data_IF_873317141804
#
_entry.id   IF_873317141804
#
_cell.length_a   1.000
_cell.length_b   1.000
_cell.length_c   1.000
_cell.angle_alpha   90.00
_cell.angle_beta   90.00
_cell.angle_gamma   90.00
#
_symmetry.space_group_name_H-M   'P 1'
#
loop_
_entity.id
_entity.type
_entity.pdbx_description
1 polymer ?
#
# COMPACT_ATOMS: atom_id res chain seq x y z
N UNK A 1 -4.41 2.23 10.40
CA UNK A 1 -3.18 1.45 9.69
C UNK A 1 -3.91 -0.08 9.31
N UNK A 2 -3.97 -0.65 8.42
CA UNK A 2 -4.53 -1.85 8.08
C UNK A 2 -3.37 -2.86 6.93
N UNK A 3 -3.23 -4.26 7.54
CA UNK A 3 -2.64 -4.97 6.83
C UNK A 3 -3.26 -6.26 6.19
N UNK A 4 -3.53 -5.92 5.00
CA UNK A 4 -3.73 -6.89 3.82
C UNK A 4 -2.57 -8.15 3.66
N UNK A 5 -3.01 -9.37 3.97
CA UNK A 5 -2.33 -10.23 3.60
C UNK A 5 -2.93 -11.39 3.18
N UNK A 6 -4.28 -11.77 2.87
CA UNK A 6 -5.43 -12.36 1.72
C UNK A 6 -6.73 -12.15 1.52
N UNK A 7 -6.97 -12.60 0.53
CA UNK A 7 -7.90 -11.75 -0.02
C UNK A 7 -9.35 -11.25 0.77
N UNK A 8 -9.46 -12.46 1.55
CA UNK A 8 -10.48 -12.31 2.60
C UNK A 8 -10.61 -10.96 3.64
N UNK A 9 -8.85 -10.27 3.86
CA UNK A 9 -8.90 -8.93 4.87
C UNK A 9 -9.60 -8.38 3.68
N UNK A 10 -9.69 -8.21 2.05
CA UNK A 10 -10.06 -7.12 1.45
C UNK A 10 -11.80 -7.30 1.61
N UNK A 11 -12.48 -8.09 1.49
CA UNK A 11 -13.88 -8.80 1.85
C UNK A 11 -14.41 -8.42 3.05
N UNK A 12 -13.56 -8.22 3.82
CA UNK A 12 -13.66 -7.85 5.51
C UNK A 12 -13.61 -6.43 5.48
N UNK A 13 -12.82 -5.48 4.50
CA UNK A 13 -12.70 -4.09 4.80
C UNK A 13 -14.28 -3.63 3.68
N UNK A 14 -14.47 -4.60 2.56
CA UNK A 14 -15.25 -4.36 2.02
C UNK A 14 -16.97 -4.33 2.56
N UNK A 15 -16.86 -4.95 3.69
CA UNK A 15 -17.58 -5.27 4.66
C UNK A 15 -18.10 -4.22 5.56
N UNK A 16 -17.11 -4.02 6.05
CA UNK A 16 -16.77 -2.45 7.18
C UNK A 16 -17.53 -1.45 6.35
N UNK A 17 -17.50 -1.47 4.95
CA UNK A 17 -17.89 0.30 4.70
C UNK A 17 -17.02 1.74 5.10
N UNK A 18 -15.87 0.98 5.94
CA UNK A 18 -15.04 1.98 5.91
C UNK A 18 -13.91 3.06 5.38
N UNK A 19 -13.72 2.30 4.02
CA UNK A 19 -13.14 2.71 2.60
C UNK A 19 -14.07 3.08 1.56
N UNK A 20 -13.56 3.64 0.85
CA UNK A 20 -13.77 3.68 -0.53
C UNK A 20 -13.58 2.37 -1.20
N UNK A 21 -15.23 1.69 -1.73
CA UNK A 21 -15.16 0.67 -2.63
C UNK A 21 -14.02 0.71 -3.76
N UNK A 22 -13.46 2.11 -4.43
CA UNK A 22 -13.08 2.13 -5.52
C UNK A 22 -11.55 1.83 -5.01
N UNK A 23 -11.12 2.48 -3.97
CA UNK A 23 -9.97 2.29 -3.48
C UNK A 23 -9.76 1.03 -3.20
N UNK A 24 -10.45 -0.40 -2.97
CA UNK A 24 -10.60 -1.73 -2.45
C UNK A 24 -10.40 -2.54 -3.43
N UNK A 25 -11.44 -1.81 -4.78
CA UNK A 25 -10.69 -2.20 -5.98
C UNK A 25 -9.48 -2.10 -6.51
N UNK A 26 -8.64 -1.14 -6.31
CA UNK A 26 -7.23 -0.73 -6.83
C UNK A 26 -6.44 -1.87 -6.19
N UNK A 27 -6.82 -1.77 -4.24
CA UNK A 27 -5.98 -3.01 -4.22
C UNK A 27 -6.23 -4.23 -4.34
N UNK A 28 -7.03 -5.00 -4.90
CA UNK A 28 -7.89 -6.19 -5.09
C UNK A 28 -7.50 -6.58 -6.10
N UNK A 29 -7.15 -5.28 -7.45
CA UNK A 29 -6.69 -5.60 -8.60
C UNK A 29 -5.01 -5.67 -8.49
N UNK A 30 -4.22 -5.31 -7.58
CA UNK A 30 -3.02 -5.41 -7.18
C UNK A 30 -2.64 -6.39 -6.92
N UNK A 31 -3.26 -7.31 -5.56
CA UNK A 31 -3.24 -8.32 -5.11
C UNK A 31 -3.32 -9.30 -5.78
N UNK A 32 -4.37 -9.69 -6.46
CA UNK A 32 -4.66 -10.47 -7.49
C UNK A 32 -3.37 -10.77 -9.07
N UNK A 33 -2.78 -9.26 -9.42
CA UNK A 33 -1.60 -9.08 -10.01
C UNK A 33 -0.10 -9.59 -9.13
N UNK A 34 -0.13 -9.42 -8.03
CA UNK A 34 0.96 -10.16 -7.29
C UNK A 34 0.79 -11.91 -7.15
N UNK A 35 -0.19 -12.11 -6.63
CA UNK A 35 -1.10 -13.50 -7.45
C UNK A 35 -0.36 -14.19 -8.34
N UNK A 36 -0.76 -13.51 -9.33
CA UNK A 36 0.09 -13.75 -10.66
C UNK A 36 1.10 -14.37 -10.95
N UNK A 37 1.82 -13.03 -10.42
CA UNK A 37 3.35 -13.14 -10.99
C UNK A 37 4.24 -14.32 -9.95
N UNK A 38 3.62 -14.37 -8.44
CA UNK A 38 4.21 -15.19 -7.64
C UNK A 38 3.78 -16.89 -7.90
N UNK A 39 2.05 -16.87 -8.19
CA UNK A 39 1.46 -18.01 -7.84
C UNK A 39 2.15 -19.23 -9.32
N UNK A 40 2.56 -20.14 -9.26
CA UNK A 40 3.33 -21.23 -9.89
C UNK A 40 2.53 -22.10 -10.39
N UNK A 41 0.54 -22.30 -11.00
CA UNK A 41 0.04 -23.04 -11.04
C UNK A 41 -0.64 -23.70 -10.20
N UNK A 42 0.20 -23.63 -8.78
CA UNK A 42 -0.65 -24.71 -7.96
C UNK A 42 -0.78 -24.49 -6.34
N UNK A 43 -2.34 -23.93 -6.72
CA UNK A 43 -3.06 -24.64 -5.26
C UNK A 43 -3.06 -23.38 -3.98
N UNK A 44 -4.52 -22.94 -4.27
CA UNK A 44 -5.46 -22.17 -3.01
C UNK A 44 -4.50 -22.09 -1.69
N UNK A 45 -5.14 -20.75 -1.41
CA UNK A 45 -4.95 -19.93 -0.44
C UNK A 45 -3.43 -18.91 -0.77
N UNK A 46 -3.34 -18.53 -1.65
CA UNK A 46 -2.14 -17.46 -2.10
C UNK A 46 -2.26 -16.33 -0.47
N UNK A 47 -1.03 -16.10 -0.16
CA UNK A 47 -1.27 -15.58 0.76
C UNK A 47 0.53 -14.40 1.01
N UNK A 48 0.28 -13.48 0.97
CA UNK A 48 1.04 -12.25 0.99
C UNK A 48 2.34 -12.55 2.13
N UNK A 49 2.41 -13.53 2.96
CA UNK A 49 3.13 -13.58 4.25
C UNK A 49 4.45 -13.73 4.12
N UNK A 50 5.40 -14.37 3.18
CA UNK A 50 6.43 -14.61 3.24
C UNK A 50 7.20 -13.45 2.10
N UNK A 51 6.69 -13.19 1.14
CA UNK A 51 7.03 -12.15 0.01
C UNK A 51 6.73 -10.70 -0.03
N UNK A 52 6.06 -10.25 1.26
CA UNK A 52 5.49 -8.74 1.18
C UNK A 52 4.19 -8.70 1.01
N UNK A 53 3.45 -7.83 2.31
CA UNK A 53 2.09 -7.68 2.00
C UNK A 53 2.07 -6.24 2.06
N UNK A 54 0.75 -6.03 2.04
CA UNK A 54 -0.39 -4.76 1.09
C UNK A 54 -0.33 -4.18 2.23
N UNK A 55 -0.19 -2.89 2.72
CA UNK A 55 -0.87 -2.32 3.85
C UNK A 55 -1.53 -0.65 3.69
N UNK A 56 -2.64 -0.77 3.94
CA UNK A 56 -3.38 0.38 3.85
C UNK A 56 -3.20 1.39 4.93
N UNK A 57 -2.78 3.10 4.60
CA UNK A 57 -2.52 3.85 5.75
C UNK A 57 -3.80 5.13 5.50
N UNK A 58 -4.48 5.00 6.53
CA UNK A 58 -5.36 6.48 7.12
C UNK A 58 -5.25 7.57 7.59
N UNK A 59 -6.15 8.33 7.63
CA UNK A 59 -5.88 9.44 8.30
C UNK A 59 -5.60 9.35 9.61
N UNK A 60 -4.64 10.09 10.27
CA UNK A 60 -3.94 10.13 11.55
C UNK A 60 -3.13 8.65 11.94
N UNK A 61 -2.59 7.93 10.68
CA UNK A 61 -1.50 6.80 11.23
C UNK A 61 -0.40 7.57 10.94
N UNK A 62 0.56 7.12 11.70
CA UNK A 62 1.54 8.13 12.03
C UNK A 62 2.93 7.57 10.83
N UNK A 63 2.47 7.91 9.63
CA UNK A 63 3.25 7.89 8.76
C UNK A 63 5.19 7.53 8.65
N UNK A 64 5.00 8.44 10.10
CA UNK A 64 6.81 8.70 10.16
C UNK A 64 7.00 7.71 11.24
N UNK A 65 6.39 6.70 11.60
CA UNK A 65 6.46 5.32 12.13
C UNK A 65 5.82 4.32 12.35
N UNK A 66 6.39 3.55 10.76
CA UNK A 66 5.66 2.42 10.47
C UNK A 66 6.62 0.93 10.90
N UNK A 67 7.62 1.10 11.85
CA UNK A 67 7.97 0.34 12.48
C UNK A 67 7.51 -1.51 12.22
N UNK A 68 6.05 -1.23 12.43
CA UNK A 68 5.43 -2.99 12.00
C UNK A 68 5.55 -3.52 10.61
N UNK A 69 5.53 -2.18 9.78
CA UNK A 69 6.02 -2.69 8.19
C UNK A 69 7.50 -2.43 7.83
N UNK A 70 8.61 -1.92 8.98
CA UNK A 70 9.81 -2.18 8.57
C UNK A 70 10.41 -0.89 8.44
N UNK A 71 9.73 0.42 7.94
CA UNK A 71 9.62 1.25 7.56
C UNK A 71 10.17 2.23 9.75
N UNK A 72 11.12 2.17 10.59
CA UNK A 72 10.93 2.62 12.33
C UNK A 72 11.44 4.15 11.64
N UNK A 73 11.04 4.91 12.93
CA UNK A 73 11.17 6.50 13.17
C UNK A 73 12.16 6.37 13.14
N UNK A 74 13.50 6.23 13.40
CA UNK A 74 15.06 6.62 13.22
C UNK A 74 15.04 6.84 11.81
N UNK A 75 15.02 6.18 10.76
CA UNK A 75 14.88 5.88 9.18
C UNK A 75 14.09 7.05 8.61
N UNK A 76 13.52 7.79 9.22
CA UNK A 76 12.48 8.74 8.72
C UNK A 76 11.11 8.13 8.37
N UNK A 77 10.95 7.00 8.89
CA UNK A 77 9.66 5.92 8.32
C UNK A 77 9.47 6.18 6.78
N UNK A 78 7.80 6.44 6.26
CA UNK A 78 7.86 6.17 4.71
C UNK A 78 8.64 7.62 4.25
N UNK A 79 8.94 8.59 4.86
CA UNK A 79 10.05 9.45 3.59
C UNK A 79 11.55 9.29 3.73
N UNK A 80 11.62 8.30 5.00
CA UNK A 80 13.13 8.26 4.97
C UNK A 80 13.30 6.87 3.92
N UNK A 81 12.38 6.36 3.73
CA UNK A 81 12.27 4.79 2.53
C UNK A 81 13.03 5.19 1.27
N UNK A 82 13.35 4.59 0.42
CA UNK A 82 13.96 4.45 -1.02
C UNK A 82 12.64 3.96 -1.70
N UNK A 83 11.84 4.49 -2.22
CA UNK A 83 10.80 3.76 -2.80
C UNK A 83 10.82 2.84 -3.88
N UNK A 84 11.22 1.74 -4.90
CA UNK A 84 10.91 1.76 -5.67
C UNK A 84 9.83 2.24 -7.26
N UNK A 85 8.70 2.67 -6.83
CA UNK A 85 8.27 4.09 -7.43
C UNK A 85 7.11 4.15 -6.56
N UNK A 86 6.52 5.44 -6.63
CA UNK A 86 4.87 5.66 -6.31
C UNK A 86 4.33 6.31 -7.91
N UNK A 87 3.03 5.88 -7.31
CA UNK A 87 1.69 5.61 -8.33
C UNK A 87 0.84 6.85 -7.89
N UNK A 88 -0.04 7.88 -8.24
CA UNK A 88 -0.55 8.51 -7.93
C UNK A 88 -2.13 7.76 -9.13
N UNK A 89 -2.77 7.31 -8.24
CA UNK A 89 -3.99 6.50 -8.61
C UNK A 89 -5.39 7.02 -8.55
N UNK A 90 -6.06 7.54 -10.32
CA UNK A 90 -7.61 8.26 -9.65
C UNK A 90 -8.44 7.05 -9.44
N UNK A 91 -8.74 6.94 -8.09
CA UNK A 91 -10.03 6.51 -7.73
C UNK A 91 -11.29 6.77 -7.71
N UNK A 92 -11.63 7.49 -8.59
CA UNK A 92 -13.01 7.83 -8.92
C UNK A 92 -13.52 8.60 -8.05
N UNK A 93 -14.71 9.61 -8.69
CA UNK A 93 -15.47 10.61 -7.88
C UNK A 93 -14.18 11.72 -7.50
N UNK A 94 -13.60 11.98 -8.17
CA UNK A 94 -12.51 13.17 -8.06
C UNK A 94 -11.56 12.66 -6.70
N UNK A 95 -11.04 11.76 -6.48
CA UNK A 95 -10.69 11.21 -4.82
C UNK A 95 -9.08 10.34 -5.72
N UNK A 96 -8.30 10.68 -5.08
CA UNK A 96 -6.95 10.18 -5.41
C UNK A 96 -6.30 9.52 -4.68
N UNK A 97 -5.50 8.72 -4.59
CA UNK A 97 -4.85 7.60 -3.88
C UNK A 97 -3.00 7.29 -4.42
N UNK A 98 -2.49 7.55 -3.28
CA UNK A 98 -0.76 6.92 -3.68
C UNK A 98 -0.55 5.95 -3.08
N UNK A 99 -0.50 4.46 -4.28
CA UNK A 99 0.55 3.40 -3.87
C UNK A 99 1.73 3.59 -4.24
N UNK A 100 2.56 3.42 -2.73
CA UNK A 100 3.96 3.47 -2.42
C UNK A 100 4.78 2.16 -2.80
N UNK A 101 5.36 1.52 -3.74
CA UNK A 101 5.77 -0.05 -3.53
C UNK A 101 7.31 0.47 -3.18
N UNK A 102 7.80 -0.51 -2.05
CA UNK A 102 9.30 -0.26 -1.13
C UNK A 102 9.68 -1.65 -1.15
N UNK A 103 10.56 -1.86 -1.68
CA UNK A 103 11.60 -3.07 -1.93
C UNK A 103 12.24 -3.15 -0.73
N UNK A 104 12.53 -4.37 0.32
CA UNK A 104 13.29 -4.31 0.90
C UNK A 104 14.59 -5.38 0.87
N UNK A 105 13.93 -6.13 0.15
CA UNK A 105 14.94 -7.45 -0.26
C UNK A 105 14.43 -7.45 -1.98
N UNK A 106 15.72 -8.60 -2.52
CA UNK A 106 15.62 -8.93 -4.27
C UNK A 106 14.23 -9.60 -4.29
N UNK A 107 13.23 -9.74 -3.19
CA UNK A 107 12.48 -10.78 -3.18
C UNK A 107 10.72 -10.23 -2.39
N UNK A 108 11.34 -9.32 -1.74
CA UNK A 108 10.58 -8.62 -0.60
C UNK A 108 9.57 -7.98 -1.07
N UNK A 109 8.63 -7.15 -1.67
CA UNK A 109 8.22 -5.95 -1.81
C UNK A 109 6.96 -5.86 -1.16
N UNK A 110 6.90 -4.79 -0.44
CA UNK A 110 5.73 -4.24 0.46
C UNK A 110 4.89 -3.22 -0.10
N UNK A 111 3.82 -2.90 -0.63
CA UNK A 111 2.98 -2.23 -1.32
C UNK A 111 2.28 -1.00 -0.38
N UNK A 112 2.00 0.57 -0.18
CA UNK A 112 1.48 0.99 0.65
C UNK A 112 0.33 1.89 0.04
N UNK A 113 -0.53 1.68 0.03
CA UNK A 113 -1.80 2.41 0.06
C UNK A 113 -2.23 3.75 0.64
N UNK A 114 -2.40 4.85 0.48
CA UNK A 114 -3.17 5.95 1.11
C UNK A 114 -3.63 6.70 0.23
N UNK A 115 -5.25 7.46 0.73
CA UNK A 115 -5.67 8.35 0.05
C UNK A 115 -4.38 9.87 0.00
N UNK A 116 -4.88 10.24 -1.10
CA UNK A 116 -4.08 12.00 -1.34
C UNK A 116 -5.31 12.77 -0.78
N UNK A 117 -4.56 13.73 -0.08
CA UNK A 117 -4.69 14.70 1.42
C UNK A 117 -4.67 14.17 2.89
N UNK A 118 -4.35 12.55 2.75
CA UNK A 118 -5.04 12.27 4.32
C UNK A 118 -3.92 12.47 5.29
N UNK A 119 -2.32 13.13 4.52
CA UNK A 119 -1.06 13.20 5.55
C UNK A 119 -1.29 14.73 5.55
N UNK A 120 -0.01 14.75 6.33
CA UNK A 120 0.42 16.50 6.96
C UNK A 120 1.19 17.01 5.13
N UNK A 121 1.19 18.07 5.53
CA UNK A 121 1.65 19.18 3.94
C UNK A 121 2.79 18.33 3.72
N UNK A 122 4.17 17.98 4.50
CA UNK A 122 5.23 17.84 4.15
C UNK A 122 4.87 16.34 3.81
N UNK A 123 4.38 15.58 3.79
CA UNK A 123 4.30 13.72 3.57
C UNK A 123 3.50 14.00 2.18
N UNK A 124 2.33 15.02 2.14
CA UNK A 124 2.03 15.29 0.65
C UNK A 124 2.99 15.67 0.06
N UNK A 125 3.57 16.65 -0.04
CA UNK A 125 4.29 16.96 -1.02
C UNK A 125 5.53 15.78 -1.51
N UNK A 126 5.77 15.41 -0.32
CA UNK A 126 6.86 14.01 -0.84
C UNK A 126 6.78 13.16 -1.66
N UNK A 127 5.22 12.50 -1.58
CA UNK A 127 4.26 11.69 -2.15
C UNK A 127 3.90 12.00 -3.86
N UNK A 128 3.60 13.41 -3.91
CA UNK A 128 3.68 14.30 -4.52
C UNK A 128 4.81 13.89 -5.97
N UNK A 129 6.18 14.17 -5.44
CA UNK A 129 7.36 14.81 -6.09
C UNK A 129 7.80 13.46 -6.33
N UNK A 130 7.95 12.58 -5.79
CA UNK A 130 7.96 11.01 -5.80
C UNK A 130 7.34 10.13 -7.16
N UNK A 131 5.67 10.30 -7.17
CA UNK A 131 4.99 10.13 -8.32
C UNK A 131 5.36 11.01 -9.20
N UNK A 132 5.80 12.15 -9.63
CA UNK A 132 6.10 12.60 -10.62
C UNK A 132 7.66 12.35 -11.33
N UNK A 133 8.44 11.55 -10.31
CA UNK A 133 9.94 11.28 -10.89
C UNK A 133 9.72 9.62 -11.17
N UNK A 134 8.56 8.64 -10.66
CA UNK A 134 8.26 7.66 -11.41
C UNK A 134 7.88 7.30 -13.04
#
# INVERSE_FOLDING_TARGET
>A
MRIIKAQQDIELLRRAEVLPDALLDHVEDYFNHLRIELEDEAKSHFRLGENGYIVLLEEGDNVWDLGNGGLNREDGGLLGCCPEYVELLDIGGGLHAYKVAVLYDNDYLMAFFTQAGAHDEEVEQWLKDQAEIS
#
